data_IF_679423552518
#
_entry.id   IF_679423552518
#
_cell.length_a   1.000
_cell.length_b   1.000
_cell.length_c   1.000
_cell.angle_alpha   90.00
_cell.angle_beta   90.00
_cell.angle_gamma   90.00
#
_symmetry.space_group_name_H-M   'P 1'
#
loop_
_entity.id
_entity.type
_entity.pdbx_description
1 polymer ?
#
# COMPACT_ATOMS: atom_id res chain seq x y z
N UNK A 1 4.49 -3.86 -9.52
CA UNK A 1 4.72 -2.51 -8.73
C UNK A 1 5.31 -2.36 -7.56
N UNK A 2 6.32 -1.64 -7.32
CA UNK A 2 6.96 -1.21 -6.28
C UNK A 2 7.09 0.43 -5.47
N UNK A 3 6.78 -0.11 -4.28
CA UNK A 3 6.57 1.16 -3.41
C UNK A 3 7.96 1.50 -2.44
N UNK A 4 8.62 1.92 -2.23
CA UNK A 4 9.87 2.16 -1.08
C UNK A 4 9.49 3.30 0.16
N UNK A 5 9.37 2.39 1.48
CA UNK A 5 8.89 3.29 2.68
C UNK A 5 9.54 2.75 3.94
N UNK A 6 10.36 3.63 4.29
CA UNK A 6 11.57 3.48 5.80
C UNK A 6 12.55 2.80 5.18
N UNK A 7 13.04 2.60 3.65
CA UNK A 7 13.80 1.53 3.71
C UNK A 7 13.35 0.24 3.41
N UNK A 8 11.80 -0.24 3.33
CA UNK A 8 11.03 -1.42 3.08
C UNK A 8 10.44 -1.07 1.89
N UNK A 9 10.86 -2.38 0.84
CA UNK A 9 10.22 -2.47 -0.56
C UNK A 9 8.84 -3.22 -0.20
N UNK A 10 7.76 -2.19 -0.42
CA UNK A 10 6.95 -3.19 -1.00
C UNK A 10 6.37 -3.59 -1.98
N UNK A 11 6.79 -4.97 -2.51
CA UNK A 11 6.09 -5.47 -3.59
C UNK A 11 4.38 -5.62 -4.14
N UNK A 12 3.90 -4.79 -4.98
CA UNK A 12 1.85 -4.94 -5.36
C UNK A 12 1.85 -5.58 -6.98
N UNK A 13 1.32 -6.03 -7.05
CA UNK A 13 0.96 -6.68 -8.04
C UNK A 13 -0.20 -6.85 -8.65
N UNK A 14 -0.82 -6.17 -9.86
CA UNK A 14 -2.15 -5.88 -10.28
C UNK A 14 -2.54 -7.41 -11.04
N UNK A 15 -3.97 -7.41 -11.01
CA UNK A 15 -5.04 -6.72 -10.41
C UNK A 15 -5.10 -6.57 -8.54
N UNK A 16 -5.16 -5.63 -8.03
CA UNK A 16 -5.79 -5.21 -6.96
C UNK A 16 -6.82 -5.73 -6.36
N UNK A 17 -7.58 -7.10 -5.65
CA UNK A 17 -8.44 -7.34 -5.36
C UNK A 17 -8.91 -6.42 -4.71
N UNK A 18 -8.72 -5.66 -3.50
CA UNK A 18 -8.81 -4.91 -2.90
C UNK A 18 -7.92 -4.26 -1.76
N UNK A 19 -8.21 -2.91 -1.05
CA UNK A 19 -7.75 -1.99 -0.22
C UNK A 19 -8.74 -1.85 0.38
N UNK A 20 -8.00 -2.09 1.73
CA UNK A 20 -8.62 -1.34 3.22
C UNK A 20 -7.85 -0.54 4.06
N UNK A 21 -8.47 0.83 4.25
CA UNK A 21 -7.86 1.64 4.88
C UNK A 21 -8.16 1.74 6.92
N UNK A 22 -7.42 1.91 7.39
CA UNK A 22 -7.86 2.35 8.72
C UNK A 22 -6.49 2.96 9.26
N UNK A 23 -6.95 4.44 9.52
CA UNK A 23 -6.05 5.51 9.63
C UNK A 23 -4.99 5.28 8.68
N UNK A 24 -3.59 5.07 9.52
CA UNK A 24 -2.18 5.21 9.05
C UNK A 24 -2.36 3.70 8.69
N UNK A 25 -3.13 2.95 8.71
CA UNK A 25 -2.74 1.68 8.62
C UNK A 25 -3.56 1.18 6.87
N UNK A 26 -2.34 0.64 5.90
CA UNK A 26 -3.69 0.22 4.62
C UNK A 26 -2.85 -1.45 4.48
N UNK A 27 -4.30 -2.00 4.27
CA UNK A 27 -4.15 -3.35 4.01
C UNK A 27 -4.33 -3.43 2.03
N UNK A 28 -3.36 -4.27 1.24
CA UNK A 28 -3.70 -4.81 0.55
C UNK A 28 -3.79 -5.77 -0.08
N UNK A 29 -4.56 -6.25 -0.73
CA UNK A 29 -4.92 -7.84 -1.15
C UNK A 29 -4.70 -7.96 -2.86
N UNK A 30 -3.31 -8.29 -3.05
CA UNK A 30 -3.55 -8.24 -4.51
C UNK A 30 -2.94 -9.70 -4.73
N UNK A 31 -2.51 -10.21 -5.82
CA UNK A 31 -2.16 -11.20 -6.81
C UNK A 31 -1.15 -12.47 -5.92
N UNK A 32 -0.64 -12.02 -4.87
CA UNK A 32 0.82 -12.54 -3.94
C UNK A 32 -0.06 -12.30 -3.10
N UNK A 33 -1.39 -11.92 -2.42
CA UNK A 33 -2.36 -12.12 -1.34
C UNK A 33 -2.09 -10.84 -0.81
N UNK A 34 -2.28 -11.03 0.79
CA UNK A 34 -2.74 -10.07 1.99
C UNK A 34 -1.45 -9.09 2.07
N UNK A 35 -1.19 -7.96 2.08
CA UNK A 35 0.17 -7.31 3.05
C UNK A 35 -0.62 -6.06 3.33
N UNK A 36 -0.43 -5.75 5.48
CA UNK A 36 -0.53 -4.76 5.83
C UNK A 36 0.89 -4.30 6.12
N UNK A 37 0.52 -2.24 5.64
CA UNK A 37 1.60 -1.68 5.45
C UNK A 37 1.13 -0.70 6.84
N UNK A 38 2.19 -0.49 7.00
CA UNK A 38 2.09 0.45 8.31
C UNK A 38 2.25 1.82 8.29
N UNK A 39 2.21 2.88 8.09
CA UNK A 39 2.36 4.40 8.13
C UNK A 39 2.75 5.03 9.43
N UNK A 40 3.34 6.04 9.41
CA UNK A 40 3.80 6.47 10.86
C UNK A 40 3.10 7.62 10.65
N UNK A 41 2.31 8.28 9.23
CA UNK A 41 1.21 9.45 9.61
C UNK A 41 -0.09 9.29 8.09
N UNK A 42 -0.74 9.98 8.42
CA UNK A 42 -2.17 9.28 7.63
C UNK A 42 -1.44 10.34 6.07
N UNK A 43 -0.45 11.32 6.10
CA UNK A 43 -0.15 11.65 4.41
C UNK A 43 0.79 10.85 3.75
N UNK A 44 1.61 10.10 4.83
CA UNK A 44 2.32 8.70 4.00
C UNK A 44 1.61 7.61 3.51
N UNK A 45 0.28 7.42 4.53
CA UNK A 45 -0.37 6.27 3.61
C UNK A 45 -1.01 7.31 2.72
N UNK A 46 -1.77 8.42 2.40
CA UNK A 46 -2.19 9.21 1.61
C UNK A 46 -0.90 9.11 -0.17
N UNK A 47 -0.24 9.46 0.15
CA UNK A 47 1.24 9.76 -0.57
C UNK A 47 0.99 7.82 -1.45
N UNK A 48 0.91 6.90 -0.51
CA UNK A 48 0.89 5.50 -0.86
C UNK A 48 -0.13 4.83 -1.49
N UNK A 49 -1.41 5.59 -1.21
CA UNK A 49 -2.62 5.21 -2.24
C UNK A 49 -2.75 6.33 -3.68
N UNK A 50 -2.41 7.43 -3.11
CA UNK A 50 -2.22 8.23 -4.66
C UNK A 50 -1.38 7.25 -5.52
N UNK A 51 -0.24 6.97 -5.48
CA UNK A 51 0.56 6.09 -6.06
C UNK A 51 0.28 5.03 -6.47
N UNK A 52 -0.44 4.06 -5.98
CA UNK A 52 -0.94 2.91 -6.12
C UNK A 52 -2.32 2.71 -7.20
N UNK A 53 -3.35 3.97 -7.24
CA UNK A 53 -3.93 4.72 -7.90
C UNK A 53 -3.31 4.71 -9.58
N UNK A 54 -2.00 5.42 -9.26
CA UNK A 54 -1.78 5.75 -10.36
C UNK A 54 -1.11 4.71 -11.35
N UNK A 55 -0.36 3.72 -10.89
CA UNK A 55 0.59 2.58 -11.26
C UNK A 55 -0.49 1.33 -11.81
#
# INVERSE_FOLDING_TARGET
MSYTYKGTIYSIKSPINFISVNKHNVVVNDQNGTKLIKFGNNTDSKCFLEWIYQA
#
